data_IF_021576299434
#
_entry.id   IF_021576299434
#
_cell.length_a   1.000
_cell.length_b   1.000
_cell.length_c   1.000
_cell.angle_alpha   90.00
_cell.angle_beta   90.00
_cell.angle_gamma   90.00
#
_symmetry.space_group_name_H-M   'P 1'
#
loop_
_entity.id
_entity.type
_entity.pdbx_description
1 polymer ?
#
# COMPACT_ATOMS: atom_id res chain seq x y z
N UNK A 1 -91.10 -4.45 -35.67
CA UNK A 1 -90.45 -3.78 -36.69
C UNK A 1 -89.46 -2.32 -35.80
N UNK A 2 -88.52 -2.20 -36.00
CA UNK A 2 -87.05 -2.82 -35.24
C UNK A 2 -86.33 -1.99 -34.70
N UNK A 3 -86.15 -2.46 -33.44
CA UNK A 3 -84.64 -1.76 -32.60
C UNK A 3 -84.05 -1.33 -33.79
N UNK A 4 -82.63 -0.18 -33.51
CA UNK A 4 -81.56 -0.42 -33.23
C UNK A 4 -80.88 0.97 -32.57
N UNK A 5 -80.37 1.05 -31.76
CA UNK A 5 -79.84 2.18 -31.13
C UNK A 5 -78.58 1.89 -31.37
N UNK A 6 -78.34 3.86 -31.69
CA UNK A 6 -76.69 4.40 -31.64
C UNK A 6 -75.96 4.04 -31.05
N UNK A 7 -74.53 3.67 -31.81
CA UNK A 7 -73.52 3.04 -30.64
C UNK A 7 -72.05 3.64 -31.72
N UNK A 8 -71.87 5.23 -31.85
CA UNK A 8 -70.11 5.41 -32.68
C UNK A 8 -69.22 4.68 -31.50
N UNK A 9 -68.11 3.39 -32.33
CA UNK A 9 -67.15 3.82 -31.72
C UNK A 9 -66.28 4.72 -31.34
N UNK A 10 -65.55 5.63 -30.84
CA UNK A 10 -64.97 6.51 -30.81
C UNK A 10 -63.55 5.48 -30.15
N UNK A 11 -62.84 4.95 -31.37
CA UNK A 11 -61.65 4.31 -31.01
C UNK A 11 -60.37 5.26 -30.65
N UNK A 12 -60.96 5.87 -29.84
CA UNK A 12 -59.22 6.36 -29.06
C UNK A 12 -58.33 5.23 -29.16
N UNK A 13 -57.53 5.30 -30.16
CA UNK A 13 -56.73 4.33 -30.16
C UNK A 13 -55.76 5.48 -30.08
N UNK A 14 -54.64 5.16 -28.87
CA UNK A 14 -53.86 6.05 -28.44
C UNK A 14 -52.55 5.38 -29.39
N UNK A 15 -52.75 6.53 -30.63
CA UNK A 15 -51.77 6.41 -31.31
C UNK A 15 -50.18 6.39 -30.56
N UNK A 16 -49.76 5.75 -29.80
CA UNK A 16 -48.23 5.76 -29.38
C UNK A 16 -47.09 5.65 -30.36
N UNK A 17 -46.36 6.84 -30.82
CA UNK A 17 -45.93 6.30 -32.06
C UNK A 17 -44.65 5.80 -31.20
N UNK A 18 -44.18 5.04 -32.44
CA UNK A 18 -42.82 4.05 -31.97
C UNK A 18 -42.20 5.01 -31.64
N UNK A 19 -41.50 6.35 -31.74
CA UNK A 19 -40.63 7.48 -31.38
C UNK A 19 -40.95 7.75 -30.04
N UNK A 20 -42.00 7.74 -29.11
CA UNK A 20 -42.75 7.92 -28.25
C UNK A 20 -42.35 6.81 -27.42
N UNK A 21 -42.15 5.51 -27.56
CA UNK A 21 -41.69 4.24 -26.96
C UNK A 21 -39.94 4.86 -27.12
N UNK A 22 -39.40 4.57 -27.65
CA UNK A 22 -37.91 4.55 -27.99
C UNK A 22 -37.62 5.67 -27.06
N UNK A 23 -37.94 6.91 -26.81
CA UNK A 23 -37.93 7.85 -26.42
C UNK A 23 -38.05 7.72 -24.61
N UNK A 24 -39.15 7.16 -24.39
CA UNK A 24 -39.21 6.51 -22.68
C UNK A 24 -38.43 5.54 -22.43
N UNK A 25 -37.90 4.60 -23.53
CA UNK A 25 -37.16 3.49 -23.09
C UNK A 25 -36.08 4.11 -22.93
N UNK A 26 -35.15 5.10 -23.51
CA UNK A 26 -33.89 6.00 -23.00
C UNK A 26 -33.98 6.75 -22.20
N UNK A 27 -35.02 7.48 -21.91
CA UNK A 27 -34.96 7.95 -20.14
C UNK A 27 -35.08 6.90 -18.74
N UNK A 28 -35.75 5.91 -19.43
CA UNK A 28 -36.02 4.66 -18.42
C UNK A 28 -34.50 4.07 -18.04
N UNK A 29 -33.87 3.52 -19.25
CA UNK A 29 -32.57 3.59 -19.36
C UNK A 29 -31.78 4.27 -18.26
N UNK A 30 -31.42 5.66 -18.29
CA UNK A 30 -30.63 6.80 -18.22
C UNK A 30 -30.96 6.94 -16.69
N UNK A 31 -31.88 6.72 -16.15
CA UNK A 31 -32.62 6.48 -14.83
C UNK A 31 -32.13 5.45 -13.82
N UNK A 32 -31.99 4.19 -14.95
CA UNK A 32 -31.39 3.00 -14.46
C UNK A 32 -29.81 2.75 -14.20
N UNK A 33 -29.25 3.57 -15.28
CA UNK A 33 -28.09 4.28 -15.26
C UNK A 33 -27.00 4.65 -13.69
N UNK A 34 -27.91 5.92 -13.82
CA UNK A 34 -28.28 6.56 -12.45
C UNK A 34 -28.34 5.80 -11.09
N UNK A 35 -29.18 5.11 -11.04
CA UNK A 35 -29.71 4.56 -10.10
C UNK A 35 -28.63 3.13 -9.46
N UNK A 36 -28.19 2.73 -10.54
CA UNK A 36 -27.21 1.73 -10.76
C UNK A 36 -25.89 2.49 -10.03
N UNK A 37 -25.67 3.33 -10.39
CA UNK A 37 -24.03 4.17 -10.35
C UNK A 37 -24.35 5.03 -8.71
N UNK A 38 -25.45 5.27 -8.44
CA UNK A 38 -25.82 5.91 -6.73
C UNK A 38 -25.52 4.24 -6.01
N UNK A 39 -26.27 3.14 -6.36
CA UNK A 39 -25.92 1.84 -5.56
C UNK A 39 -24.76 1.39 -5.35
N UNK A 40 -23.85 1.46 -6.27
CA UNK A 40 -22.34 1.51 -6.34
C UNK A 40 -21.47 2.14 -5.38
N UNK A 41 -22.00 3.79 -5.44
CA UNK A 41 -21.36 4.54 -4.58
C UNK A 41 -21.44 4.05 -2.96
N UNK A 42 -22.66 3.46 -2.75
CA UNK A 42 -23.48 3.53 -1.66
C UNK A 42 -22.99 1.96 -0.78
N UNK A 43 -22.13 1.30 -1.88
CA UNK A 43 -21.82 -0.14 -1.73
C UNK A 43 -20.14 0.05 -1.23
N UNK A 44 -19.65 1.15 -2.20
CA UNK A 44 -18.22 1.00 -1.88
C UNK A 44 -17.99 2.00 -0.60
N UNK A 45 -18.85 2.50 0.50
CA UNK A 45 -18.48 2.88 1.33
C UNK A 45 -19.13 1.90 2.81
N UNK A 46 -19.95 1.28 2.33
CA UNK A 46 -20.91 0.21 2.87
C UNK A 46 -19.93 -1.17 3.15
N UNK A 47 -19.23 -1.40 2.57
CA UNK A 47 -18.35 -2.85 2.60
C UNK A 47 -17.33 -2.46 3.36
N UNK A 48 -16.58 -1.63 3.70
CA UNK A 48 -15.14 -0.96 4.22
C UNK A 48 -15.89 -0.51 5.79
N UNK A 49 -17.34 -0.24 5.66
CA UNK A 49 -17.84 -0.30 7.33
C UNK A 49 -18.15 -1.42 7.72
N UNK A 50 -18.80 -2.56 6.99
CA UNK A 50 -18.82 -3.95 7.60
C UNK A 50 -17.24 -4.71 7.87
N UNK A 51 -16.17 -4.15 6.96
CA UNK A 51 -14.62 -5.04 7.16
C UNK A 51 -14.33 -4.09 8.79
N UNK A 52 -14.33 -2.87 9.23
CA UNK A 52 -13.52 -2.32 10.13
C UNK A 52 -14.75 -2.92 11.40
N UNK A 53 -15.87 -2.69 11.49
CA UNK A 53 -17.05 -3.67 12.29
C UNK A 53 -17.09 -4.85 12.67
N UNK A 54 -16.23 -5.76 11.52
CA UNK A 54 -15.73 -7.16 11.78
C UNK A 54 -14.50 -6.84 12.41
N UNK A 55 -13.49 -6.34 11.91
CA UNK A 55 -12.27 -6.24 12.89
C UNK A 55 -12.63 -5.75 14.19
N UNK A 56 -13.08 -4.52 14.50
CA UNK A 56 -13.40 -4.35 15.93
C UNK A 56 -13.89 -5.31 17.07
N UNK A 57 -14.01 -6.33 16.33
CA UNK A 57 -14.70 -7.72 17.27
C UNK A 57 -13.26 -8.15 17.52
N UNK A 58 -12.07 -7.63 17.31
CA UNK A 58 -11.31 -8.10 18.38
C UNK A 58 -9.92 -7.30 16.74
N UNK A 59 -9.85 -5.92 17.44
CA UNK A 59 -8.83 -4.57 17.47
C UNK A 59 -7.58 -5.11 17.10
N UNK A 60 -6.79 -5.86 18.02
CA UNK A 60 -5.60 -6.06 18.31
C UNK A 60 -5.54 -7.53 17.21
N UNK A 61 -5.79 -8.65 16.92
CA UNK A 61 -5.46 -9.16 15.75
C UNK A 61 -5.95 -9.10 14.45
N UNK A 62 -6.93 -8.24 14.39
CA UNK A 62 -7.10 -7.28 13.00
C UNK A 62 -7.15 -6.30 12.94
N UNK A 63 -5.83 -5.36 13.47
CA UNK A 63 -5.58 -3.86 12.96
C UNK A 63 -5.24 -3.65 11.83
N UNK A 64 -4.38 -4.86 11.10
CA UNK A 64 -4.21 -4.53 9.61
C UNK A 64 -5.46 -4.39 8.92
N UNK A 65 -6.56 -5.40 9.42
CA UNK A 65 -7.63 -5.51 8.43
C UNK A 65 -8.38 -4.10 8.56
N UNK A 66 -8.26 -3.44 10.20
CA UNK A 66 -9.31 -2.25 10.40
C UNK A 66 -8.41 -1.09 10.49
N UNK A 67 -6.96 -1.39 9.68
CA UNK A 67 -6.06 -0.27 8.70
C UNK A 67 -6.48 -0.05 7.75
N UNK A 68 -6.82 -0.90 7.12
CA UNK A 68 -6.98 -0.98 5.55
C UNK A 68 -8.38 -0.33 5.51
N UNK A 69 -9.52 -0.93 6.05
CA UNK A 69 -10.75 -0.44 6.27
C UNK A 69 -11.16 0.99 6.00
N UNK A 70 -10.51 1.34 7.39
CA UNK A 70 -10.28 2.75 7.62
C UNK A 70 -9.86 4.02 6.73
N UNK A 71 -8.64 3.36 5.95
CA UNK A 71 -7.70 3.90 4.55
C UNK A 71 -8.91 4.12 3.88
N UNK A 72 -9.63 3.23 3.21
CA UNK A 72 -11.16 3.03 2.40
C UNK A 72 -12.01 4.17 2.48
N UNK A 73 -12.50 3.82 3.98
CA UNK A 73 -13.22 5.12 4.42
C UNK A 73 -13.07 6.30 4.58
N UNK A 74 -11.41 7.03 5.20
CA UNK A 74 -11.03 8.61 4.36
C UNK A 74 -10.96 9.17 3.37
N UNK A 75 -11.48 8.07 2.37
CA UNK A 75 -11.70 8.26 1.12
C UNK A 75 -13.29 7.91 0.27
N UNK A 76 -14.35 8.35 0.96
CA UNK A 76 -15.09 8.48 0.36
C UNK A 76 -15.58 9.25 -1.33
N UNK A 77 -16.38 8.40 -1.88
CA UNK A 77 -17.21 8.99 -3.19
C UNK A 77 -17.55 10.31 -2.66
N UNK A 78 -17.13 11.15 -3.52
CA UNK A 78 -17.19 12.90 -3.56
C UNK A 78 -19.03 13.13 -3.50
N UNK A 79 -19.46 12.05 -4.78
CA UNK A 79 -21.01 12.36 -5.15
C UNK A 79 -21.93 11.71 -3.92
N UNK A 80 -21.58 11.58 -3.07
CA UNK A 80 -22.17 10.15 -1.77
C UNK A 80 -22.28 11.54 -0.92
N UNK A 81 -23.79 11.93 -0.59
CA UNK A 81 -24.31 12.59 0.61
C UNK A 81 -23.79 11.91 1.78
N UNK A 82 -22.90 12.09 2.77
CA UNK A 82 -22.52 11.20 4.12
C UNK A 82 -23.47 11.92 4.73
N UNK A 83 -23.22 11.12 6.32
CA UNK A 83 -23.70 11.46 7.42
C UNK A 83 -23.30 12.61 8.70
N UNK A 84 -23.04 13.92 9.02
CA UNK A 84 -22.92 14.77 10.05
C UNK A 84 -21.35 14.26 10.30
N UNK A 85 -21.27 12.79 11.01
CA UNK A 85 -20.64 12.48 11.85
C UNK A 85 -19.73 11.57 11.58
N UNK A 86 -19.46 11.50 9.83
CA UNK A 86 -19.24 10.54 9.11
C UNK A 86 -17.44 10.74 9.60
N UNK A 87 -16.77 12.15 9.44
CA UNK A 87 -15.58 12.51 8.84
C UNK A 87 -15.03 12.06 10.86
N UNK A 88 -15.55 12.65 11.73
CA UNK A 88 -15.35 12.14 13.19
C UNK A 88 -15.38 10.40 13.43
N UNK A 89 -16.11 9.72 13.00
CA UNK A 89 -15.87 8.51 12.85
C UNK A 89 -14.77 7.56 12.34
N UNK A 90 -14.67 8.43 11.13
CA UNK A 90 -13.51 7.59 10.60
C UNK A 90 -12.08 8.17 11.30
N UNK A 91 -12.42 9.90 11.89
CA UNK A 91 -10.94 9.79 12.83
C UNK A 91 -10.82 9.37 13.96
N UNK A 92 -11.78 8.53 14.78
CA UNK A 92 -11.75 7.79 15.82
C UNK A 92 -11.52 6.34 15.39
N UNK A 93 -11.65 5.46 14.43
CA UNK A 93 -11.30 4.50 13.92
C UNK A 93 -10.05 4.48 13.12
N UNK A 94 -9.34 5.70 12.33
CA UNK A 94 -7.82 5.99 12.70
C UNK A 94 -7.03 6.10 13.83
N UNK A 95 -7.46 6.55 15.05
CA UNK A 95 -6.69 6.40 15.71
C UNK A 95 -6.20 5.29 16.40
N UNK A 96 -7.85 4.37 16.76
CA UNK A 96 -7.83 3.23 17.25
C UNK A 96 -6.57 2.44 16.20
N UNK A 97 -7.23 2.30 14.92
CA UNK A 97 -5.97 1.91 14.13
C UNK A 97 -4.45 1.81 14.30
N UNK A 98 -4.28 3.06 14.37
CA UNK A 98 -3.02 3.15 14.46
C UNK A 98 -2.61 2.43 15.94
N UNK A 99 -3.28 2.85 16.65
CA UNK A 99 -2.87 2.53 18.34
C UNK A 99 -2.75 0.80 18.31
N UNK A 100 -3.43 0.31 17.57
CA UNK A 100 -3.28 -1.41 17.25
C UNK A 100 -1.98 -1.57 16.30
N UNK A 101 -2.17 -0.99 15.63
CA UNK A 101 -0.71 -0.95 14.78
C UNK A 101 0.78 -1.20 15.44
N UNK A 102 0.79 -0.02 16.44
CA UNK A 102 1.90 0.45 16.99
C UNK A 102 1.82 -0.57 18.37
N UNK A 103 0.78 -1.38 19.01
CA UNK A 103 0.80 -1.98 19.53
C UNK A 103 2.08 -3.83 19.31
N UNK A 104 0.99 -4.20 17.76
CA UNK A 104 2.00 -5.27 17.01
C UNK A 104 3.19 -4.85 16.39
N UNK A 105 3.66 -3.65 16.52
CA UNK A 105 5.01 -3.01 16.23
C UNK A 105 5.94 -3.34 16.91
N UNK A 106 5.24 -2.84 18.68
CA UNK A 106 6.29 -2.93 19.81
C UNK A 106 6.49 -4.46 20.75
N UNK A 107 5.20 -5.74 20.00
CA UNK A 107 5.32 -7.17 20.36
C UNK A 107 6.37 -7.86 19.37
N UNK A 108 6.22 -7.57 18.32
CA UNK A 108 7.16 -7.96 17.49
C UNK A 108 8.75 -7.30 17.77
N UNK A 109 8.88 -6.13 17.96
CA UNK A 109 10.06 -5.60 18.33
C UNK A 109 10.64 -6.20 19.20
N UNK A 110 9.70 -6.50 20.45
CA UNK A 110 10.26 -7.19 21.68
C UNK A 110 10.51 -8.67 21.00
N UNK A 111 9.92 -9.41 20.85
CA UNK A 111 10.20 -10.79 20.43
C UNK A 111 11.43 -10.59 19.57
N UNK A 112 11.45 -10.06 18.34
CA UNK A 112 12.49 -9.90 17.78
C UNK A 112 14.20 -9.80 18.82
N UNK A 113 13.89 -8.62 19.52
CA UNK A 113 14.87 -8.20 20.32
C UNK A 113 15.51 -9.49 21.18
N UNK A 114 14.33 -10.32 21.54
CA UNK A 114 14.85 -11.35 22.30
C UNK A 114 15.56 -12.74 21.67
N UNK A 115 14.87 -12.85 20.56
CA UNK A 115 15.72 -13.85 19.46
C UNK A 115 17.00 -13.48 19.22
N UNK A 116 17.16 -11.97 18.71
CA UNK A 116 18.62 -11.46 18.66
C UNK A 116 19.34 -12.22 19.92
N UNK A 117 19.00 -11.48 20.61
CA UNK A 117 19.83 -11.56 22.03
C UNK A 117 20.32 -13.24 22.40
N UNK A 118 19.78 -14.19 22.00
CA UNK A 118 19.87 -15.57 21.87
C UNK A 118 20.71 -15.79 21.03
N UNK A 119 20.88 -15.05 19.67
CA UNK A 119 22.22 -15.34 19.04
C UNK A 119 22.92 -14.81 19.02
N UNK A 120 23.33 -13.84 20.21
CA UNK A 120 23.92 -13.25 20.72
C UNK A 120 24.32 -11.81 19.82
N UNK A 121 23.45 -11.11 19.45
CA UNK A 121 23.11 -9.41 18.46
C UNK A 121 22.13 -9.06 19.47
N UNK A 122 22.90 -7.50 19.83
CA UNK A 122 21.83 -6.55 19.72
C UNK A 122 21.18 -5.91 18.98
N UNK A 123 19.68 -5.80 18.98
CA UNK A 123 19.08 -4.79 18.87
C UNK A 123 18.94 -3.39 19.22
N UNK A 124 18.88 -2.21 18.70
CA UNK A 124 18.92 -0.88 19.00
C UNK A 124 17.42 -0.20 18.36
N UNK A 125 17.45 0.96 18.31
CA UNK A 125 16.39 1.39 17.81
C UNK A 125 15.00 1.34 18.33
N UNK A 126 13.89 2.54 17.77
CA UNK A 126 12.71 2.03 17.54
C UNK A 126 11.89 1.11 17.02
N UNK A 127 11.24 0.51 17.82
CA UNK A 127 10.35 -0.89 16.80
C UNK A 127 9.97 -0.96 15.48
N UNK A 128 9.48 0.44 14.62
CA UNK A 128 9.58 0.04 13.35
C UNK A 128 11.24 0.59 12.57
N UNK A 129 12.19 0.60 13.59
CA UNK A 129 13.34 0.60 12.71
C UNK A 129 14.71 0.01 13.59
N UNK A 130 14.62 -1.03 13.51
CA UNK A 130 15.89 -1.78 14.83
C UNK A 130 17.08 -1.80 13.92
N UNK A 131 18.27 -1.85 14.57
CA UNK A 131 19.41 -1.57 14.00
C UNK A 131 19.91 -2.78 14.96
N UNK A 132 20.80 -3.95 14.16
CA UNK A 132 21.21 -5.07 13.92
C UNK A 132 22.93 -4.37 13.92
N UNK A 133 23.88 -4.30 14.49
CA UNK A 133 25.27 -3.82 14.05
C UNK A 133 25.36 -2.42 13.02
N UNK A 134 26.05 -3.00 11.65
CA UNK A 134 25.55 -2.15 10.63
C UNK A 134 24.15 -2.42 9.73
N UNK A 135 23.30 -2.84 10.02
CA UNK A 135 22.30 -3.22 9.68
C UNK A 135 21.15 -2.67 9.73
N UNK A 136 20.43 -2.22 8.86
CA UNK A 136 18.86 -1.35 9.37
C UNK A 136 17.77 -2.25 9.59
N UNK A 137 16.83 -2.35 10.37
CA UNK A 137 15.71 -3.83 9.80
C UNK A 137 14.29 -2.92 9.69
N UNK A 138 13.63 -2.32 9.08
CA UNK A 138 12.39 -1.54 8.50
C UNK A 138 11.71 -2.52 8.87
N UNK A 139 10.18 -2.22 9.49
CA UNK A 139 9.22 -3.33 9.85
C UNK A 139 8.48 -1.83 9.50
N UNK A 140 7.53 -2.60 8.69
CA UNK A 140 6.33 -2.44 8.13
C UNK A 140 5.14 -3.30 8.46
N UNK A 141 3.91 -3.05 9.33
CA UNK A 141 3.45 -4.05 9.95
C UNK A 141 1.64 -4.05 8.84
N UNK A 142 1.73 -2.59 8.11
CA UNK A 142 0.43 -2.70 7.39
C UNK A 142 0.88 -3.12 6.06
N UNK A 143 1.94 -3.13 5.32
CA UNK A 143 2.42 -4.18 4.34
C UNK A 143 2.68 -5.16 4.44
N UNK A 144 2.47 -5.60 5.76
CA UNK A 144 2.68 -7.24 6.66
C UNK A 144 4.17 -7.76 6.21
N UNK A 145 5.31 -7.21 5.60
CA UNK A 145 6.55 -7.18 5.49
C UNK A 145 7.63 -6.17 6.00
N UNK A 146 9.06 -6.81 5.74
CA UNK A 146 10.18 -5.75 6.28
C UNK A 146 11.28 -5.53 5.47
N UNK A 147 12.14 -5.27 5.21
CA UNK A 147 13.47 -4.66 4.71
C UNK A 147 14.78 -4.87 5.24
N UNK A 148 16.05 -5.42 4.90
CA UNK A 148 16.99 -5.40 5.52
C UNK A 148 17.68 -4.27 4.38
N UNK A 149 18.51 -2.83 5.52
CA UNK A 149 19.19 -2.23 4.99
C UNK A 149 21.07 -2.33 5.56
N UNK A 150 22.11 -2.22 4.73
CA UNK A 150 23.01 -2.14 4.92
C UNK A 150 23.63 -0.47 4.09
N UNK A 151 24.10 0.02 5.24
CA UNK A 151 25.12 2.00 4.54
C UNK A 151 23.71 2.54 3.72
N UNK A 152 22.94 2.21 3.38
CA UNK A 152 21.72 2.74 3.24
C UNK A 152 21.24 2.37 1.31
N UNK A 153 22.12 0.65 1.40
CA UNK A 153 21.64 0.32 0.52
C UNK A 153 20.57 -1.47 0.28
N UNK A 154 20.14 -1.51 0.09
CA UNK A 154 18.93 -2.95 0.16
C UNK A 154 20.05 -4.11 0.43
N UNK A 155 20.07 -4.84 1.72
CA UNK A 155 20.64 -5.58 1.76
C UNK A 155 20.18 -7.09 1.45
N UNK A 156 18.67 -7.12 1.26
CA UNK A 156 17.90 -7.96 0.46
C UNK A 156 17.19 -7.54 -0.38
N UNK A 157 17.15 -8.09 -1.68
CA UNK A 157 16.80 -8.15 -3.03
C UNK A 157 15.15 -7.98 -2.92
N UNK A 158 14.57 -8.66 -1.79
CA UNK A 158 12.88 -9.02 -2.10
C UNK A 158 12.36 -8.57 -0.17
N UNK A 159 11.27 -7.87 -0.22
CA UNK A 159 10.50 -7.74 0.95
C UNK A 159 10.43 -9.20 1.62
N UNK A 160 10.92 -9.26 2.98
CA UNK A 160 11.00 -10.49 3.72
C UNK A 160 9.16 -10.52 4.12
N UNK A 161 8.84 -11.44 4.83
CA UNK A 161 7.10 -11.36 5.33
C UNK A 161 7.77 -11.24 6.51
N UNK A 162 7.18 -10.62 7.54
CA UNK A 162 6.83 -10.58 8.86
C UNK A 162 6.75 -11.61 10.10
N UNK A 163 7.69 -12.30 9.85
CA UNK A 163 8.10 -13.54 10.52
C UNK A 163 9.53 -13.96 11.66
N UNK A 164 10.14 -13.61 12.56
CA UNK A 164 10.96 -13.91 13.67
C UNK A 164 12.15 -14.60 12.85
N UNK A 165 11.56 -15.75 12.70
CA UNK A 165 12.48 -17.13 12.34
C UNK A 165 13.18 -16.59 10.65
N UNK A 166 12.19 -15.89 9.68
CA UNK A 166 12.88 -15.42 8.78
C UNK A 166 13.18 -14.19 8.85
N UNK A 167 12.54 -13.49 9.51
CA UNK A 167 14.08 -12.00 9.47
C UNK A 167 15.38 -12.51 10.72
N UNK A 168 15.66 -13.48 11.07
CA UNK A 168 16.71 -13.45 11.28
C UNK A 168 17.27 -14.34 10.08
N UNK A 169 17.06 -15.03 9.72
CA UNK A 169 17.58 -15.90 8.30
C UNK A 169 17.83 -15.06 7.41
N UNK A 170 17.32 -13.88 7.26
CA UNK A 170 17.56 -13.15 6.45
C UNK A 170 18.50 -12.13 6.61
N UNK A 171 18.97 -12.34 7.95
CA UNK A 171 19.94 -10.90 8.50
C UNK A 171 21.30 -11.77 8.77
N UNK A 172 21.25 -13.22 9.05
CA UNK A 172 22.60 -14.25 9.15
C UNK A 172 22.88 -14.42 7.51
N UNK A 173 21.77 -14.19 6.36
CA UNK A 173 22.16 -14.57 4.88
C UNK A 173 23.34 -13.00 4.46
N UNK A 174 22.33 -11.75 5.02
CA UNK A 174 23.21 -10.71 4.82
C UNK A 174 24.22 -10.33 4.98
N UNK A 175 24.65 -10.75 6.81
CA UNK A 175 25.76 -10.87 7.04
C UNK A 175 26.99 -11.31 6.47
N UNK A 176 26.05 -12.53 6.40
CA UNK A 176 27.52 -13.72 5.43
C UNK A 176 27.59 -13.04 4.11
N UNK A 177 26.88 -12.70 2.78
CA UNK A 177 27.28 -12.13 1.77
C UNK A 177 27.81 -10.61 1.91
N UNK A 178 27.58 -10.11 2.66
CA UNK A 178 28.44 -8.79 2.73
C UNK A 178 29.87 -8.33 3.59
N UNK A 179 29.71 -8.87 5.02
CA UNK A 179 30.76 -8.99 5.72
C UNK A 179 31.73 -10.15 6.35
N UNK A 180 31.19 -11.14 5.47
CA UNK A 180 32.37 -12.50 5.31
C UNK A 180 32.25 -12.77 3.64
N UNK A 181 32.49 -11.98 3.23
CA UNK A 181 32.83 -11.64 2.09
C UNK A 181 34.41 -12.17 1.75
N UNK A 182 34.78 -13.03 1.45
CA UNK A 182 36.08 -13.74 0.91
C UNK A 182 36.71 -12.58 -0.21
N UNK A 183 37.43 -12.23 -0.38
CA UNK A 183 38.06 -10.30 -0.88
C UNK A 183 39.04 -11.17 -1.09
N UNK A 184 39.33 -11.43 -2.90
CA UNK A 184 40.78 -11.84 -3.12
C UNK A 184 41.40 -10.10 -3.22
N UNK A 185 42.74 -10.45 -2.42
CA UNK A 185 43.07 -8.88 -1.84
C UNK A 185 44.17 -8.52 -3.21
N UNK A 186 44.95 -9.44 -3.88
CA UNK A 186 45.58 -9.07 -5.09
C UNK A 186 44.62 -8.93 -5.87
N UNK A 187 43.25 -9.50 -6.41
CA UNK A 187 43.07 -8.75 -7.57
C UNK A 187 42.54 -7.61 -7.38
N UNK A 188 41.81 -7.02 -6.11
CA UNK A 188 41.71 -5.90 -5.60
C UNK A 188 42.31 -5.21 -5.69
N UNK A 189 43.79 -5.69 -5.26
CA UNK A 189 44.76 -4.38 -5.29
C UNK A 189 45.27 -3.98 -6.50
N UNK A 190 45.26 -4.77 -7.14
CA UNK A 190 45.47 -5.08 -8.52
C UNK A 190 44.43 -3.60 -9.60
N UNK A 191 42.78 -4.35 -9.33
CA UNK A 191 42.09 -3.27 -9.70
C UNK A 191 42.25 -1.78 -9.37
N UNK A 192 42.41 -1.73 -7.99
CA UNK A 192 42.60 -0.01 -7.20
C UNK A 192 43.51 0.60 -7.91
N UNK A 193 45.07 -0.23 -8.39
CA UNK A 193 46.29 0.77 -8.75
C UNK A 193 45.85 0.42 -10.60
N UNK A 194 44.95 -0.10 -11.07
CA UNK A 194 44.85 0.15 -12.09
C UNK A 194 43.86 1.72 -12.05
N UNK A 195 42.95 1.85 -11.61
CA UNK A 195 42.13 3.11 -11.07
C UNK A 195 42.88 4.20 -10.84
N UNK A 196 44.03 3.82 -9.79
CA UNK A 196 45.13 5.23 -9.79
C UNK A 196 45.55 5.90 -11.40
N UNK A 197 46.10 4.28 -11.78
CA UNK A 197 47.10 4.84 -13.08
C UNK A 197 46.41 5.47 -14.03
N UNK A 198 44.63 5.24 -13.91
CA UNK A 198 43.75 5.89 -14.80
C UNK A 198 43.41 7.22 -14.64
N UNK A 199 43.61 7.64 -13.24
CA UNK A 199 43.66 8.92 -12.68
C UNK A 199 44.17 9.69 -13.16
N UNK A 200 46.14 9.28 -12.79
CA UNK A 200 46.72 10.24 -12.93
C UNK A 200 46.94 9.99 -14.32
N UNK A 201 46.69 9.46 -15.00
CA UNK A 201 46.60 9.70 -16.71
C UNK A 201 46.10 10.69 -17.26
N UNK A 202 44.84 10.13 -16.81
CA UNK A 202 43.71 11.62 -16.91
C UNK A 202 43.85 13.06 -16.63
N UNK A 203 44.52 13.03 -15.66
CA UNK A 203 45.38 14.28 -14.76
C UNK A 203 46.44 14.98 -15.53
N UNK A 204 47.58 14.11 -16.13
CA UNK A 204 48.63 14.00 -16.88
C UNK A 204 47.80 14.51 -18.43
N UNK A 205 46.56 13.98 -18.59
CA UNK A 205 46.05 14.42 -20.14
C UNK A 205 45.58 16.06 -19.90
N UNK A 206 44.87 16.49 -18.67
CA UNK A 206 44.12 17.62 -18.54
C UNK A 206 45.16 19.26 -17.65
N UNK A 207 46.32 18.40 -17.28
CA UNK A 207 47.65 19.46 -17.32
C UNK A 207 47.95 19.74 -18.50
N UNK A 208 47.68 19.27 -19.85
CA UNK A 208 47.87 19.71 -21.12
C UNK A 208 47.37 20.39 -22.01
N UNK A 209 46.48 20.82 -21.26
CA UNK A 209 45.51 21.88 -21.82
C UNK A 209 45.23 23.31 -20.82
N UNK A 210 46.06 23.28 -20.06
CA UNK A 210 45.89 24.49 -19.13
C UNK A 210 47.41 25.36 -20.12
N UNK A 211 47.91 24.93 -21.02
CA UNK A 211 49.26 25.46 -21.72
C UNK A 211 48.41 26.13 -23.38
N UNK A 212 47.07 26.54 -23.54
CA UNK A 212 46.69 27.18 -24.19
C UNK A 212 46.40 28.88 -24.15
N UNK A 213 46.53 29.09 -23.07
CA UNK A 213 46.31 30.53 -22.87
C UNK A 213 47.05 31.20 -22.19
N UNK A 214 48.56 31.53 -22.82
CA UNK A 214 49.27 32.54 -22.52
C UNK A 214 49.57 32.62 -23.89
#
# INVERSE_FOLDING_TARGET
>A
MSDNTGFAPSKQGTDQTPSDILELATELSEVRRQLSAEVKLRRDVIKPIEQALRALKDPHRNAVALYEATVALEKPPDELALPENYSALVGGLRALADEKISGLEFTFARDLRATFEEIGFKLEGPPSELIADLFVIKVDMRKRQMHIQFSRQPATRKAIKLDVDQVVAAYERARREICERETDLEELLKELFEAYERTLSASRQTGGLASKYC
#
